data_IF_073141751892
#
_entry.id   IF_073141751892
#
_cell.length_a   1.000
_cell.length_b   1.000
_cell.length_c   1.000
_cell.angle_alpha   90.00
_cell.angle_beta   90.00
_cell.angle_gamma   90.00
#
_symmetry.space_group_name_H-M   'P 1'
#
loop_
_entity.id
_entity.type
_entity.pdbx_description
1 polymer ?
#
# COMPACT_ATOMS: atom_id res chain seq x y z
N UNK A 1 -4.38 49.48 -3.64
CA UNK A 1 -4.33 48.93 -2.25
C UNK A 1 -5.90 48.57 -1.83
N UNK A 2 -6.20 47.25 -2.05
CA UNK A 2 -7.65 47.30 -0.70
C UNK A 2 -7.00 45.45 -0.71
N UNK A 3 -6.81 45.07 0.57
CA UNK A 3 -6.49 43.70 0.57
C UNK A 3 -7.62 43.08 1.12
N UNK A 4 -7.92 41.83 0.88
CA UNK A 4 -8.44 40.46 1.33
C UNK A 4 -8.24 39.98 3.10
N UNK A 5 -9.04 40.05 3.14
CA UNK A 5 -8.83 39.51 4.91
C UNK A 5 -9.31 38.06 5.00
N UNK A 6 -8.12 37.55 5.47
CA UNK A 6 -8.34 36.20 5.67
C UNK A 6 -9.07 35.97 7.23
N UNK A 7 -10.32 34.86 7.15
CA UNK A 7 -10.67 34.11 8.30
C UNK A 7 -10.54 32.98 7.51
N UNK A 8 -9.19 32.21 8.56
CA UNK A 8 -9.44 31.16 8.60
C UNK A 8 -10.32 30.16 9.19
N UNK A 9 -10.96 28.99 8.88
CA UNK A 9 -11.69 28.35 9.54
C UNK A 9 -11.17 27.09 9.91
N UNK A 10 -10.12 27.08 11.22
CA UNK A 10 -9.64 26.29 11.90
C UNK A 10 -10.58 25.53 12.68
N UNK A 11 -11.32 24.10 12.29
CA UNK A 11 -11.62 23.11 13.28
C UNK A 11 -12.39 21.90 11.96
N UNK A 12 -11.92 20.79 12.03
CA UNK A 12 -11.91 20.15 12.90
C UNK A 12 -10.55 18.77 12.40
N UNK A 13 -9.63 18.85 12.74
CA UNK A 13 -8.67 18.06 12.42
C UNK A 13 -8.78 16.58 13.95
N UNK A 14 -9.98 16.00 13.04
CA UNK A 14 -10.35 14.35 13.64
C UNK A 14 -8.75 13.94 13.14
N UNK A 15 -7.75 13.47 13.93
CA UNK A 15 -6.67 13.00 13.86
C UNK A 15 -7.38 11.33 13.80
N UNK A 16 -8.50 11.05 12.67
CA UNK A 16 -8.10 9.32 12.19
C UNK A 16 -7.16 9.22 11.51
N UNK A 17 -6.08 8.32 12.32
CA UNK A 17 -4.78 8.56 12.08
C UNK A 17 -4.96 7.59 10.41
N UNK A 18 -3.99 8.98 9.97
CA UNK A 18 -3.35 8.46 8.48
C UNK A 18 -2.63 6.87 8.28
N UNK A 19 -2.76 6.91 9.32
CA UNK A 19 -1.21 5.60 9.60
C UNK A 19 -2.35 4.07 9.42
N UNK A 20 -3.67 4.27 9.68
CA UNK A 20 -4.34 3.02 9.38
C UNK A 20 -4.78 2.38 8.06
N UNK A 21 -4.28 3.35 6.91
CA UNK A 21 -4.83 2.58 5.57
C UNK A 21 -3.41 3.10 4.90
N UNK A 22 -2.33 3.64 5.58
CA UNK A 22 -1.37 3.44 4.98
C UNK A 22 -0.28 2.74 5.59
N UNK A 23 -0.42 2.12 6.64
CA UNK A 23 0.35 1.12 6.84
C UNK A 23 0.01 -0.33 6.87
N UNK A 24 -1.13 -0.88 5.75
CA UNK A 24 -1.53 -2.23 5.41
C UNK A 24 -0.82 -1.73 3.95
N UNK A 25 -0.31 -0.42 4.09
CA UNK A 25 0.84 -0.63 2.57
C UNK A 25 2.13 -0.68 2.81
N UNK A 26 3.01 -0.70 3.82
CA UNK A 26 4.57 -0.33 4.19
C UNK A 26 4.96 -1.95 3.64
N UNK A 27 4.66 -2.91 2.49
CA UNK A 27 5.22 -3.81 1.67
C UNK A 27 4.76 -2.50 0.33
N UNK A 28 5.35 -1.32 0.37
CA UNK A 28 5.55 -0.73 -1.20
C UNK A 28 6.76 -1.37 -0.94
N UNK A 29 7.08 -1.91 -2.46
CA UNK A 29 7.95 -3.00 -2.87
C UNK A 29 9.07 -2.12 -2.58
N UNK A 30 9.46 -2.63 -0.86
CA UNK A 30 10.73 -1.31 -0.54
C UNK A 30 11.94 -1.14 -1.63
N UNK A 31 12.29 0.04 -1.41
CA UNK A 31 12.77 0.76 -2.60
C UNK A 31 14.05 -0.07 -2.81
N UNK A 32 14.32 0.06 -3.85
CA UNK A 32 15.55 -0.69 -4.41
C UNK A 32 16.91 -1.03 -3.78
N UNK A 33 17.36 -0.05 -3.32
CA UNK A 33 18.58 0.50 -2.57
C UNK A 33 18.13 -0.24 -1.23
N UNK A 34 16.79 -0.18 -0.25
CA UNK A 34 16.74 -0.71 1.39
C UNK A 34 16.71 -2.51 0.62
N UNK A 35 16.11 -2.67 0.13
CA UNK A 35 15.86 -4.31 0.46
C UNK A 35 17.54 -4.67 -0.26
N UNK A 36 18.39 -4.44 -1.14
CA UNK A 36 19.58 -4.82 -1.45
C UNK A 36 20.16 -4.57 -0.34
N UNK A 37 20.49 -3.25 0.49
CA UNK A 37 21.09 -2.67 1.53
C UNK A 37 21.44 -4.09 2.81
N UNK A 38 19.52 -4.26 2.75
CA UNK A 38 19.70 -5.06 3.89
C UNK A 38 19.69 -6.89 3.52
N UNK A 39 19.28 -7.22 2.52
CA UNK A 39 20.16 -8.72 2.54
C UNK A 39 21.52 -8.77 1.85
N UNK A 40 22.07 -7.68 1.54
CA UNK A 40 23.57 -7.85 1.31
C UNK A 40 23.20 -8.52 0.03
N UNK A 41 22.75 -8.02 -1.13
CA UNK A 41 22.69 -8.63 -2.11
C UNK A 41 24.22 -8.60 -2.96
N UNK A 42 24.39 -9.63 -3.65
CA UNK A 42 24.95 -9.24 -4.42
C UNK A 42 24.88 -8.87 -5.93
N UNK A 43 25.48 -7.83 -6.74
CA UNK A 43 25.45 -7.49 -8.26
C UNK A 43 24.22 -8.10 -9.07
N UNK A 44 24.58 -9.03 -8.81
CA UNK A 44 23.92 -10.51 -9.98
C UNK A 44 22.54 -10.71 -9.14
N UNK A 45 22.43 -10.71 -8.05
CA UNK A 45 20.94 -10.56 -7.32
C UNK A 45 20.35 -9.58 -7.70
N UNK A 46 20.58 -8.32 -7.50
CA UNK A 46 20.45 -6.94 -7.49
C UNK A 46 19.30 -6.71 -8.72
N UNK A 47 20.09 -7.40 -10.46
CA UNK A 47 20.16 -7.46 -11.53
C UNK A 47 18.62 -8.26 -11.74
N UNK A 48 18.74 -9.16 -11.22
CA UNK A 48 17.34 -10.49 -11.26
C UNK A 48 16.29 -9.81 -10.12
N UNK A 49 16.14 -9.37 -9.14
CA UNK A 49 15.33 -8.54 -8.47
C UNK A 49 14.52 -7.23 -8.64
N UNK A 50 15.13 -6.44 -9.73
CA UNK A 50 15.29 -5.43 -10.65
C UNK A 50 13.73 -5.89 -11.64
N UNK A 51 14.24 -7.16 -12.21
CA UNK A 51 13.43 -7.13 -13.54
C UNK A 51 11.63 -8.26 -12.71
N UNK A 52 12.05 -8.64 -11.44
CA UNK A 52 11.02 -9.15 -10.90
C UNK A 52 10.16 -7.95 -10.38
N UNK A 53 10.51 -7.06 -10.22
CA UNK A 53 10.01 -5.92 -9.10
C UNK A 53 9.57 -4.89 -10.48
N UNK A 54 9.94 -4.91 -11.78
CA UNK A 54 9.67 -4.25 -13.19
C UNK A 54 8.20 -5.09 -13.47
N UNK A 55 8.56 -6.93 -13.18
CA UNK A 55 7.09 -7.25 -13.28
C UNK A 55 5.77 -6.96 -12.22
N UNK A 56 6.39 -6.75 -10.86
CA UNK A 56 5.48 -6.89 -9.84
C UNK A 56 4.96 -5.30 -9.92
N UNK A 57 5.44 -4.46 -10.50
CA UNK A 57 4.82 -3.11 -10.72
C UNK A 57 4.08 -2.80 -12.28
N UNK A 58 4.33 -3.92 -13.24
CA UNK A 58 3.23 -3.94 -14.21
C UNK A 58 1.84 -4.82 -13.68
N UNK A 59 2.24 -5.64 -12.71
CA UNK A 59 1.21 -6.34 -12.57
C UNK A 59 -0.20 -5.58 -11.40
N UNK A 60 0.88 -4.85 -10.56
CA UNK A 60 0.09 -3.88 -9.61
C UNK A 60 -0.50 -2.55 -9.95
N UNK A 61 0.25 -1.98 -11.56
CA UNK A 61 -0.63 -1.08 -12.09
C UNK A 61 -1.78 -1.56 -13.04
N UNK A 62 -1.86 -2.61 -13.44
CA UNK A 62 -2.97 -3.48 -13.95
C UNK A 62 -4.13 -3.21 -12.74
N UNK A 63 -3.95 -2.95 -11.27
CA UNK A 63 -5.08 -3.56 -10.97
C UNK A 63 -5.86 -2.59 -11.24
N UNK A 64 -7.48 -2.50 -10.91
CA UNK A 64 -8.31 -1.70 -11.76
C UNK A 64 -8.93 -1.15 -10.62
N UNK A 65 -8.69 0.34 -10.12
CA UNK A 65 -9.11 1.32 -9.05
C UNK A 65 -10.44 1.86 -9.25
N UNK A 66 -10.59 2.03 -10.84
CA UNK A 66 -11.99 2.53 -11.36
C UNK A 66 -13.70 2.17 -10.46
N UNK A 67 -13.28 0.84 -9.96
CA UNK A 67 -14.43 -0.28 -9.34
C UNK A 67 -14.86 1.55 -7.98
N UNK A 68 -13.70 1.58 -7.99
CA UNK A 68 -13.58 2.98 -6.11
C UNK A 68 -14.47 3.57 -6.48
N UNK A 69 -15.81 3.77 -5.76
CA UNK A 69 -16.38 4.95 -6.17
C UNK A 69 -15.41 6.25 -5.14
N UNK A 70 -14.94 7.17 -5.47
CA UNK A 70 -14.39 8.51 -5.50
C UNK A 70 -15.12 9.15 -4.28
N UNK A 71 -16.20 9.22 -4.51
CA UNK A 71 -16.93 10.17 -3.72
C UNK A 71 -18.77 9.48 -3.18
N UNK A 72 -18.65 7.98 -2.64
CA UNK A 72 -19.82 7.07 -2.41
C UNK A 72 -19.55 7.84 -0.72
N UNK A 73 -19.24 8.05 0.06
CA UNK A 73 -19.23 8.72 1.33
C UNK A 73 -19.08 9.80 1.17
N UNK A 74 -18.17 10.46 0.65
CA UNK A 74 -18.86 12.13 0.22
C UNK A 74 -20.37 12.60 -0.19
N UNK A 75 -20.61 11.84 -1.14
CA UNK A 75 -21.83 12.14 -1.59
C UNK A 75 -23.23 12.02 -0.44
N UNK A 76 -22.95 10.83 1.02
CA UNK A 76 -23.76 10.40 1.84
C UNK A 76 -23.73 11.61 2.71
N UNK A 77 -22.54 11.76 3.03
CA UNK A 77 -22.55 13.07 3.83
C UNK A 77 -23.04 14.15 3.56
N UNK A 78 -22.61 15.16 1.87
CA UNK A 78 -23.55 16.18 1.47
C UNK A 78 -24.97 15.88 1.84
N UNK A 79 -25.84 14.52 1.50
CA UNK A 79 -27.15 14.19 1.36
C UNK A 79 -27.47 14.82 2.74
N UNK A 80 -26.53 14.01 4.02
CA UNK A 80 -27.13 13.66 5.01
C UNK A 80 -27.79 12.64 5.16
N UNK A 81 -27.73 11.40 4.32
CA UNK A 81 -28.31 10.26 4.06
C UNK A 81 -27.55 8.98 4.07
N UNK A 82 -27.54 8.08 5.33
CA UNK A 82 -27.22 6.92 5.11
C UNK A 82 -27.74 6.04 4.04
N UNK A 83 -26.56 5.25 3.32
CA UNK A 83 -27.16 4.23 2.29
C UNK A 83 -25.99 3.25 2.88
N UNK A 84 -26.83 2.25 3.43
CA UNK A 84 -25.83 1.07 3.90
C UNK A 84 -25.19 -0.06 2.92
N UNK A 85 -26.26 -0.04 1.61
CA UNK A 85 -26.05 -0.65 0.69
C UNK A 85 -25.27 -0.51 -0.10
N UNK A 86 -24.82 0.60 -0.71
CA UNK A 86 -23.89 1.32 -1.20
C UNK A 86 -22.30 2.11 -0.20
N UNK A 87 -22.45 1.44 0.83
CA UNK A 87 -21.55 1.77 2.04
C UNK A 87 -20.68 0.41 2.18
N UNK A 88 -21.49 -0.30 2.10
CA UNK A 88 -20.79 -2.31 2.41
C UNK A 88 -20.60 -2.24 0.63
N UNK A 89 -21.08 -1.98 0.00
CA UNK A 89 -20.59 -2.26 -1.45
C UNK A 89 -18.91 -1.70 -1.78
N UNK A 90 -18.69 -0.27 -1.05
CA UNK A 90 -17.84 0.44 -1.90
C UNK A 90 -16.60 -0.03 -0.30
N UNK A 91 -17.04 -0.51 0.25
CA UNK A 91 -16.05 -1.38 1.71
C UNK A 91 -15.26 -2.86 0.79
N UNK A 92 -16.39 -3.27 0.50
CA UNK A 92 -16.05 -4.42 -0.29
C UNK A 92 -14.93 -4.45 -1.53
N UNK A 93 -15.26 -2.98 -2.95
CA UNK A 93 -14.49 -3.32 -3.59
C UNK A 93 -12.95 -2.52 -3.20
N UNK A 94 -13.19 -1.96 -2.23
CA UNK A 94 -11.65 -1.56 -1.55
C UNK A 94 -11.21 -2.76 -1.40
N UNK A 95 -11.93 -3.98 -0.51
CA UNK A 95 -11.31 -4.81 0.48
C UNK A 95 -10.45 -5.72 -1.00
N UNK A 96 -11.49 -6.07 -1.92
CA UNK A 96 -10.74 -6.50 -3.15
C UNK A 96 -9.64 -6.27 -3.77
N UNK A 97 -9.75 -4.70 -3.77
CA UNK A 97 -8.52 -4.61 -4.69
C UNK A 97 -7.35 -4.40 -3.51
N UNK A 98 -7.29 -4.51 -2.48
CA UNK A 98 -6.25 -4.52 -1.58
C UNK A 98 -5.54 -6.12 -1.42
N UNK A 99 -6.66 -6.77 -1.28
CA UNK A 99 -6.43 -8.45 -1.34
C UNK A 99 -5.65 -8.71 -2.74
N UNK A 100 -6.02 -8.27 -3.92
CA UNK A 100 -5.45 -8.06 -5.32
C UNK A 100 -3.95 -8.02 -5.25
N UNK A 101 -4.09 -6.57 -4.51
CA UNK A 101 -2.43 -6.31 -4.09
C UNK A 101 -1.94 -6.54 -3.53
N UNK A 102 -1.97 -7.29 -2.26
CA UNK A 102 -1.44 -8.20 -1.45
C UNK A 102 -0.79 -9.53 -2.17
N UNK A 103 -1.63 -9.92 -2.91
CA UNK A 103 -1.08 -11.07 -3.97
C UNK A 103 -0.44 -10.90 -4.25
N UNK A 104 -0.51 -9.78 -5.56
CA UNK A 104 1.17 -9.64 -6.34
C UNK A 104 2.12 -9.39 -5.56
N UNK A 105 2.41 -8.52 -4.05
CA UNK A 105 3.37 -8.36 -3.39
C UNK A 105 3.80 -9.57 -2.78
N UNK A 106 3.08 -10.33 -2.37
CA UNK A 106 3.38 -12.11 -1.86
C UNK A 106 4.11 -12.70 -2.88
N UNK A 107 3.22 -12.64 -3.83
CA UNK A 107 4.03 -13.80 -5.13
C UNK A 107 5.12 -12.59 -5.45
N UNK A 108 5.26 -11.29 -5.39
CA UNK A 108 6.96 -11.25 -5.61
C UNK A 108 8.07 -11.74 -4.91
N UNK A 109 7.58 -10.99 -3.23
CA UNK A 109 8.54 -11.45 -2.36
C UNK A 109 8.79 -12.83 -2.22
N UNK A 110 7.90 -13.83 -2.85
CA UNK A 110 8.35 -15.81 -2.73
C UNK A 110 9.17 -15.45 -3.92
N UNK A 111 9.38 -14.50 -5.16
CA UNK A 111 9.85 -14.79 -6.48
C UNK A 111 11.48 -14.47 -5.58
N UNK A 112 11.47 -13.25 -5.31
CA UNK A 112 13.01 -12.75 -4.64
C UNK A 112 13.37 -13.76 -4.01
N UNK A 113 12.84 -14.44 -3.15
CA UNK A 113 13.18 -15.71 -2.35
C UNK A 113 14.12 -16.88 -3.05
N UNK A 114 13.53 -16.99 -3.98
CA UNK A 114 13.78 -17.82 -5.08
C UNK A 114 15.84 -17.51 -4.90
N UNK A 115 15.87 -16.22 -5.80
CA UNK A 115 17.27 -15.94 -5.53
C UNK A 115 18.06 -15.85 -4.23
N UNK A 116 17.75 -15.95 -3.40
CA UNK A 116 18.38 -15.02 -2.32
C UNK A 116 19.14 -17.29 -1.35
N UNK A 117 20.11 -16.47 -0.77
CA UNK A 117 20.95 -17.35 -0.45
C UNK A 117 20.49 -17.93 1.34
N UNK A 118 20.09 -19.27 1.67
CA UNK A 118 19.97 -19.54 2.82
C UNK A 118 19.58 -18.69 4.10
N UNK A 119 20.60 -17.66 4.12
CA UNK A 119 20.88 -16.78 5.09
C UNK A 119 20.53 -15.65 4.54
N UNK A 120 20.07 -15.38 3.55
CA UNK A 120 19.54 -13.96 3.09
C UNK A 120 17.66 -14.32 2.90
N UNK A 121 17.68 -15.68 2.75
CA UNK A 121 15.93 -16.11 3.06
C UNK A 121 15.43 -15.69 4.83
N UNK A 122 16.42 -16.03 5.35
CA UNK A 122 16.28 -16.38 7.01
C UNK A 122 15.77 -14.58 7.33
N UNK A 123 16.95 -13.71 6.80
CA UNK A 123 17.17 -12.07 7.18
C UNK A 123 15.76 -11.86 6.42
N UNK A 124 15.18 -11.99 5.36
CA UNK A 124 14.12 -12.04 4.85
C UNK A 124 12.71 -12.29 5.43
N UNK A 125 12.72 -13.26 5.69
CA UNK A 125 11.55 -13.98 7.09
C UNK A 125 11.65 -12.74 8.22
N UNK A 126 12.93 -12.62 9.04
CA UNK A 126 12.98 -11.50 10.04
C UNK A 126 12.29 -10.26 9.65
N UNK A 127 12.61 -9.70 8.00
CA UNK A 127 12.06 -8.45 8.18
C UNK A 127 10.80 -8.40 8.04
N UNK A 128 9.90 -9.92 7.20
CA UNK A 128 8.85 -9.73 7.43
C UNK A 128 7.62 -10.30 8.45
N UNK A 129 8.58 -10.40 9.57
CA UNK A 129 8.06 -11.22 10.59
C UNK A 129 8.05 -10.03 11.76
N UNK A 130 9.01 -9.20 11.59
CA UNK A 130 9.14 -7.74 12.67
C UNK A 130 8.40 -6.83 12.49
N UNK A 131 7.72 -6.63 11.20
CA UNK A 131 6.63 -5.83 10.59
C UNK A 131 5.34 -6.62 11.44
N UNK A 132 5.00 -7.55 11.34
CA UNK A 132 3.55 -8.23 12.00
C UNK A 132 3.56 -7.83 13.45
N UNK A 133 4.59 -7.68 14.43
CA UNK A 133 4.44 -7.40 15.13
C UNK A 133 3.15 -6.07 15.83
N UNK A 134 2.71 -5.80 15.07
CA UNK A 134 1.94 -4.15 15.37
C UNK A 134 0.32 -4.83 15.21
N UNK A 135 0.21 -5.93 15.83
CA UNK A 135 -1.29 -6.45 15.70
C UNK A 135 -2.25 -6.17 17.23
#
# INVERSE_FOLDING_TARGET
MKHPFNVAMTALAMCIATHAFATEGTAELQSETTLAQELNLSSAQVEQIKGLREQATRELGSIKLDAIGQDVIVNMIKSGKWDEVAARKQLQTISDVQAEARYHRAHYLFEVSRVLTPEQKAKLHEMLSGDEAMY
#
